data_IF_238020712624
#
_entry.id   IF_238020712624
#
_cell.length_a   1.000
_cell.length_b   1.000
_cell.length_c   1.000
_cell.angle_alpha   90.00
_cell.angle_beta   90.00
_cell.angle_gamma   90.00
#
_symmetry.space_group_name_H-M   'P 1'
#
loop_
_entity.id
_entity.type
_entity.pdbx_description
1 polymer ?
#
# COMPACT_ATOMS: atom_id res chain seq x y z
N UNK A 1 -2.42 18.61 12.92
CA UNK A 1 -4.09 18.31 11.94
C UNK A 1 -3.55 16.61 12.60
N UNK A 2 -4.90 15.39 12.57
CA UNK A 2 -4.49 13.78 12.75
C UNK A 2 -5.39 13.59 11.77
N UNK A 3 -5.43 13.08 10.67
CA UNK A 3 -6.19 12.27 10.00
C UNK A 3 -6.67 11.05 10.61
N UNK A 4 -8.17 10.83 10.76
CA UNK A 4 -8.85 9.49 11.19
C UNK A 4 -9.70 9.02 10.10
N UNK A 5 -8.66 7.63 10.14
CA UNK A 5 -9.11 6.67 8.97
C UNK A 5 -11.06 6.95 9.34
N UNK A 6 -11.89 6.80 8.43
CA UNK A 6 -13.31 6.21 8.66
C UNK A 6 -13.02 4.74 7.88
N UNK A 7 -13.29 3.77 8.78
CA UNK A 7 -14.12 2.34 8.40
C UNK A 7 -14.36 2.31 7.08
N UNK A 8 -13.49 1.32 6.18
CA UNK A 8 -13.94 1.63 4.66
C UNK A 8 -14.13 -0.48 4.13
N UNK A 9 -15.67 -0.71 4.05
CA UNK A 9 -16.40 -1.55 3.98
C UNK A 9 -15.99 -2.86 3.12
N UNK A 10 -14.75 -2.24 1.93
CA UNK A 10 -14.56 -2.10 0.58
C UNK A 10 -13.22 -3.10 1.15
N UNK A 11 -12.54 -3.41 -0.49
CA UNK A 11 -11.29 -3.55 -0.68
C UNK A 11 -10.76 -2.66 -1.37
N UNK A 12 -9.44 -2.75 -1.16
CA UNK A 12 -8.47 -1.53 -1.32
C UNK A 12 -6.67 -2.46 -1.52
N UNK A 13 -5.97 -2.13 -2.49
CA UNK A 13 -5.14 -2.53 -2.75
C UNK A 13 -3.66 -1.63 -2.37
N UNK A 14 -2.63 -2.05 -1.47
CA UNK A 14 -1.72 -1.24 -0.69
C UNK A 14 0.13 -1.61 -1.46
N UNK A 15 0.44 -0.18 -1.78
CA UNK A 15 1.47 -0.55 -2.30
C UNK A 15 2.66 -0.47 -0.86
N UNK A 16 3.58 -1.02 -0.58
CA UNK A 16 4.29 -0.51 0.74
C UNK A 16 5.86 -0.86 0.63
N UNK A 17 6.03 0.31 1.13
CA UNK A 17 7.85 1.36 0.96
C UNK A 17 8.38 -0.07 1.98
N UNK A 18 9.16 -0.89 2.05
CA UNK A 18 9.80 -1.93 2.99
C UNK A 18 10.89 -1.18 3.52
N UNK A 19 11.81 -0.25 2.95
CA UNK A 19 12.96 0.21 3.80
C UNK A 19 12.42 1.37 5.08
N UNK A 20 11.27 1.75 4.96
CA UNK A 20 10.67 2.78 5.53
C UNK A 20 9.69 2.14 6.39
N UNK A 21 9.26 0.63 6.56
CA UNK A 21 8.68 0.36 7.37
C UNK A 21 9.08 -0.20 8.45
N UNK A 22 8.34 0.34 9.54
CA UNK A 22 9.01 0.48 11.04
C UNK A 22 9.29 -1.28 11.29
N UNK A 23 10.02 -1.56 12.00
CA UNK A 23 10.70 -2.95 12.32
C UNK A 23 9.30 -3.32 13.39
N UNK A 24 8.82 -4.70 13.62
CA UNK A 24 7.91 -5.08 13.67
C UNK A 24 6.53 -5.00 13.26
N UNK A 25 6.39 -3.80 12.37
CA UNK A 25 4.84 -3.28 11.97
C UNK A 25 4.47 -4.11 10.80
N UNK A 26 3.25 -5.20 10.79
CA UNK A 26 2.70 -5.24 9.55
C UNK A 26 1.55 -4.53 9.53
N UNK A 27 1.30 -4.48 7.72
CA UNK A 27 0.87 -3.53 7.33
C UNK A 27 -0.77 -4.09 7.47
N UNK A 28 -0.56 -5.69 7.10
CA UNK A 28 -2.14 -6.61 7.20
C UNK A 28 -2.72 -5.85 8.76
N UNK A 29 -2.21 -5.72 10.04
CA UNK A 29 -2.63 -5.83 10.94
C UNK A 29 -2.57 -3.98 11.15
N UNK A 30 -2.22 -3.43 10.96
CA UNK A 30 -2.26 -1.73 11.07
C UNK A 30 -3.56 -1.26 10.12
N UNK A 31 -3.73 -1.76 8.92
CA UNK A 31 -4.76 -1.48 8.20
C UNK A 31 -5.90 -2.32 8.51
N UNK A 32 -5.92 -3.73 9.36
CA UNK A 32 -7.14 -4.72 9.14
C UNK A 32 -8.72 -3.64 10.15
N UNK A 33 -8.26 -2.83 10.77
CA UNK A 33 -9.35 -2.43 11.72
C UNK A 33 -10.16 -1.49 10.73
N UNK A 34 -9.66 -0.69 9.44
CA UNK A 34 -10.28 0.11 9.03
C UNK A 34 -10.71 -0.35 7.44
N UNK A 35 -10.49 -1.92 6.83
CA UNK A 35 -10.06 -2.31 5.82
C UNK A 35 -10.87 -3.31 6.06
N UNK A 36 -12.26 -3.87 5.18
CA UNK A 36 -12.80 -5.41 4.98
C UNK A 36 -11.55 -6.20 4.30
N UNK A 37 -11.45 -6.00 2.88
CA UNK A 37 -10.27 -6.62 2.37
C UNK A 37 -9.15 -5.90 1.31
N UNK A 38 -7.86 -6.31 2.06
CA UNK A 38 -6.12 -5.97 1.86
C UNK A 38 -5.82 -6.39 0.59
N UNK A 39 -5.05 -6.60 -0.40
CA UNK A 39 -4.11 -6.85 -1.03
C UNK A 39 -2.72 -5.91 -0.92
N UNK A 40 -1.48 -6.99 -0.51
CA UNK A 40 -0.50 -5.64 -0.38
C UNK A 40 0.61 -6.27 -1.48
N UNK A 41 1.25 -5.56 -1.72
CA UNK A 41 2.46 -5.25 -2.95
C UNK A 41 3.76 -4.65 -1.84
N UNK A 42 4.71 -5.53 -1.93
CA UNK A 42 5.87 -4.92 -1.23
C UNK A 42 6.55 -4.59 -2.23
N UNK A 43 7.47 -3.02 -2.07
CA UNK A 43 8.47 -2.42 -2.62
C UNK A 43 9.15 -2.72 -1.92
N UNK A 44 11.17 -2.73 -2.01
CA UNK A 44 12.01 -2.81 -1.67
C UNK A 44 12.50 -1.26 -2.03
N UNK A 45 11.96 -0.05 -1.51
CA UNK A 45 12.17 1.13 -1.66
C UNK A 45 11.95 1.77 -0.31
N UNK A 46 12.24 3.12 -0.41
CA UNK A 46 11.99 3.83 0.66
C UNK A 46 10.22 5.02 0.29
N UNK A 47 9.90 5.13 1.29
CA UNK A 47 8.92 5.80 1.17
C UNK A 47 8.82 6.85 -0.09
N UNK A 48 9.96 7.95 0.16
CA UNK A 48 9.92 8.66 -0.86
C UNK A 48 10.43 8.28 -2.09
N UNK A 49 10.46 7.02 -2.67
CA UNK A 49 11.24 6.80 -4.16
C UNK A 49 10.06 5.73 -4.18
N UNK A 50 9.08 5.53 -3.51
CA UNK A 50 7.78 4.53 -4.05
C UNK A 50 7.06 5.41 -5.17
N UNK A 51 7.05 6.63 -5.13
CA UNK A 51 6.43 7.28 -6.38
C UNK A 51 7.51 7.81 -7.33
N UNK A 52 8.95 6.94 -7.80
CA UNK A 52 9.56 7.20 -8.45
C UNK A 52 9.30 6.97 -10.00
N UNK A 53 9.83 7.01 -10.90
CA UNK A 53 9.84 6.65 -12.01
C UNK A 53 10.12 5.66 -12.57
N UNK A 54 11.18 4.94 -11.67
CA UNK A 54 12.15 3.49 -11.88
C UNK A 54 11.18 2.72 -11.02
N UNK A 55 10.62 2.88 -9.82
CA UNK A 55 9.23 2.08 -9.20
C UNK A 55 8.16 2.29 -9.85
N UNK A 56 7.72 2.77 -10.46
CA UNK A 56 6.41 3.52 -11.21
C UNK A 56 6.32 2.50 -12.67
N UNK A 57 7.53 1.50 -13.42
CA UNK A 57 7.97 0.63 -14.13
C UNK A 57 7.19 -0.39 -13.71
N UNK A 58 7.39 -1.24 -11.94
CA UNK A 58 6.72 -1.86 -11.58
C UNK A 58 5.51 -1.95 -11.32
N UNK A 59 5.31 -0.60 -10.22
CA UNK A 59 3.74 -0.45 -9.74
C UNK A 59 2.51 0.11 -11.02
N UNK A 60 3.51 0.54 -11.87
CA UNK A 60 2.25 1.29 -12.66
C UNK A 60 1.17 0.19 -13.71
N UNK A 61 1.94 -1.29 -14.21
CA UNK A 61 1.55 -2.04 -14.35
C UNK A 61 0.43 -3.17 -13.49
N UNK A 62 0.53 -2.63 -12.69
CA UNK A 62 -0.26 -3.72 -11.12
C UNK A 62 -1.41 -2.72 -11.08
N UNK A 63 -1.11 -1.49 -11.05
CA UNK A 63 -2.22 -0.84 -10.87
C UNK A 63 -3.52 -0.77 -12.28
N UNK A 64 -2.81 -1.13 -13.00
CA UNK A 64 -3.66 -1.32 -14.56
C UNK A 64 -4.31 -2.84 -14.65
N UNK A 65 -3.97 -3.33 -13.98
CA UNK A 65 -4.50 -4.93 -13.67
C UNK A 65 -5.88 -4.69 -12.87
N UNK A 66 -5.21 -4.15 -11.45
CA UNK A 66 -6.26 -3.77 -10.62
C UNK A 66 -7.70 -3.34 -10.77
N UNK A 67 -7.38 -1.93 -11.85
CA UNK A 67 -8.29 -1.25 -12.30
C UNK A 67 -9.09 -1.77 -13.43
N UNK A 68 -8.57 -2.79 -13.65
CA UNK A 68 -9.74 -3.28 -15.33
C UNK A 68 -9.72 -5.05 -15.09
N UNK A 69 -9.47 -5.45 -13.90
CA UNK A 69 -10.32 -6.76 -13.49
C UNK A 69 -11.66 -6.60 -13.09
#
# INVERSE_FOLDING_TARGET
TTAHSVAFDGKATLFVAERTLQEGMSPEQAWAPWIAELDIYRQDCAHVDIISPEYFKEIGPLINTQINN
#
